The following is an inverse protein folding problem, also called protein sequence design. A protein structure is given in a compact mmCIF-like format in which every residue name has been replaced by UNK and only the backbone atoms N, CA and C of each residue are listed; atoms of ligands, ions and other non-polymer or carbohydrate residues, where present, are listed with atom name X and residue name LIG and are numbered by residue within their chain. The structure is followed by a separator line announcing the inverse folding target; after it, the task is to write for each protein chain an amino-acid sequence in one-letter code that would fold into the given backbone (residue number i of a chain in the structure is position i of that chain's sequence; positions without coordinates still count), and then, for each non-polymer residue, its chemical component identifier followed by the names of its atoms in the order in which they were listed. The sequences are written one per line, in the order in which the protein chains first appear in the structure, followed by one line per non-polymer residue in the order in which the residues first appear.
data_IF_636723864782
#
_entry.id   IF_636723864782
#
_cell.length_a   1.000
_cell.length_b   1.000
_cell.length_c   1.000
_cell.angle_alpha   90.00
_cell.angle_beta   90.00
_cell.angle_gamma   90.00
#
_symmetry.space_group_name_H-M   'P 1'
#
loop_
_entity.id
_entity.type
_entity.pdbx_description
1 polymer ?
#
# COMPACT_ATOMS: atom_id res chain seq x y z
N UNK A 1 -24.60 -18.88 6.45
CA UNK A 1 -22.95 -18.54 6.27
C UNK A 1 -22.65 -17.54 6.63
N UNK A 2 -22.05 -17.23 7.76
CA UNK A 2 -21.33 -15.73 8.83
C UNK A 2 -20.27 -15.56 7.53
N UNK A 3 -21.12 -14.61 7.08
CA UNK A 3 -20.02 -13.86 5.70
C UNK A 3 -18.63 -13.15 6.86
N UNK A 4 -17.35 -13.85 7.13
CA UNK A 4 -16.67 -13.03 8.04
C UNK A 4 -15.92 -11.85 7.32
N UNK A 5 -16.67 -10.39 7.73
CA UNK A 5 -16.72 -9.25 7.04
C UNK A 5 -15.16 -8.61 7.23
N UNK A 6 -14.05 -9.35 8.59
CA UNK A 6 -12.31 -8.95 8.11
C UNK A 6 -12.31 -9.83 7.37
N UNK A 7 -12.30 -10.80 6.97
CA UNK A 7 -11.80 -10.95 5.56
C UNK A 7 -12.63 -10.66 4.46
N UNK A 8 -13.47 -10.16 3.99
CA UNK A 8 -14.00 -10.19 3.10
C UNK A 8 -13.65 -8.35 2.39
N UNK A 9 -12.97 -7.81 3.59
CA UNK A 9 -12.37 -6.41 3.53
C UNK A 9 -11.19 -6.58 3.13
N UNK A 10 -10.13 -7.57 3.37
CA UNK A 10 -8.88 -7.67 2.63
C UNK A 10 -8.83 -8.41 1.26
N UNK A 11 -10.27 -9.10 1.12
CA UNK A 11 -10.39 -9.77 -0.01
C UNK A 11 -12.09 -10.05 -0.42
N UNK A 12 -12.47 -8.90 -1.38
CA UNK A 12 -13.28 -8.81 -1.51
C UNK A 12 -13.71 -9.65 -2.62
N UNK A 13 -15.00 -10.67 -2.59
CA UNK A 13 -15.50 -11.95 -3.63
C UNK A 13 -15.79 -11.60 -4.11
N UNK A 14 -16.25 -12.45 -5.72
CA UNK A 14 -15.09 -13.50 -5.81
C UNK A 14 -14.30 -12.56 -6.71
N UNK A 15 -12.65 -13.31 -6.30
CA UNK A 15 -11.30 -12.83 -6.57
C UNK A 15 -10.58 -13.53 -8.05
N UNK A 16 -10.49 -13.54 -8.63
CA UNK A 16 -9.09 -14.02 -9.62
C UNK A 16 -8.36 -14.42 -8.71
N UNK A 17 -7.56 -15.78 -8.76
CA UNK A 17 -6.38 -15.81 -8.06
C UNK A 17 -5.50 -15.17 -7.70
N UNK A 18 -4.97 -14.10 -8.90
CA UNK A 18 -4.37 -13.58 -8.95
C UNK A 18 -4.21 -12.32 -8.28
N UNK A 19 -5.58 -11.80 -7.64
CA UNK A 19 -5.35 -10.82 -6.94
C UNK A 19 -5.27 -11.18 -5.34
N UNK A 20 -5.88 -12.32 -4.81
CA UNK A 20 -5.68 -13.00 -3.77
C UNK A 20 -4.17 -13.30 -3.18
N UNK A 21 -3.29 -13.46 -4.27
CA UNK A 21 -2.03 -14.28 -3.95
C UNK A 21 -0.97 -12.43 -4.20
N UNK A 22 -1.54 -11.54 -4.91
CA UNK A 22 -0.92 -10.24 -4.59
C UNK A 22 -1.73 -9.62 -3.09
N UNK A 23 -2.38 -9.81 -2.46
CA UNK A 23 -3.10 -9.23 -2.00
C UNK A 23 -1.96 -10.00 -0.56
N UNK A 24 -1.77 -11.59 -0.14
CA UNK A 24 -0.80 -11.79 0.06
C UNK A 24 0.32 -11.16 0.35
N UNK A 25 0.97 -11.19 -0.46
CA UNK A 25 2.41 -10.72 -1.17
C UNK A 25 2.36 -9.35 -0.18
N UNK A 26 1.15 -8.21 -0.59
CA UNK A 26 1.33 -6.72 -0.19
C UNK A 26 1.14 -7.04 1.38
N UNK A 27 0.44 -7.84 1.96
CA UNK A 27 0.33 -8.15 3.52
C UNK A 27 1.90 -8.41 4.29
N UNK A 28 1.82 -9.42 3.56
CA UNK A 28 3.47 -9.93 3.93
C UNK A 28 4.44 -8.97 4.22
N UNK A 29 4.83 -7.99 2.97
CA UNK A 29 5.26 -7.45 2.99
C UNK A 29 5.44 -5.98 3.79
N UNK A 30 4.17 -5.39 4.03
CA UNK A 30 3.64 -4.34 5.17
C UNK A 30 4.16 -4.97 6.50
N UNK A 31 4.10 -6.62 7.06
CA UNK A 31 4.47 -6.80 8.20
C UNK A 31 6.04 -6.52 8.43
N UNK A 32 6.92 -6.88 6.86
CA UNK A 32 8.05 -7.25 7.01
C UNK A 32 8.62 -5.53 7.46
N UNK A 33 7.80 -4.36 5.96
CA UNK A 33 7.98 -3.11 6.92
C UNK A 33 8.26 -2.51 7.94
N UNK A 34 6.85 -3.22 8.61
CA UNK A 34 6.37 -2.61 10.34
C UNK A 34 8.00 -3.47 10.97
N UNK A 35 8.09 -4.30 10.78
CA UNK A 35 9.55 -5.25 11.40
C UNK A 35 10.55 -4.32 11.28
N UNK A 36 10.60 -3.82 9.88
CA UNK A 36 11.89 -3.33 9.61
C UNK A 36 11.94 -2.16 10.68
N UNK A 37 10.75 -1.51 10.61
CA UNK A 37 11.03 0.04 10.97
C UNK A 37 10.74 0.12 12.32
N UNK A 38 10.05 -0.82 13.47
CA UNK A 38 10.69 -1.23 14.53
C UNK A 38 11.86 -1.01 14.63
N UNK A 39 12.98 -2.34 13.57
CA UNK A 39 14.33 -2.63 14.21
C UNK A 39 15.05 -1.64 13.99
N UNK A 40 15.07 -0.37 13.12
CA UNK A 40 15.26 1.18 12.73
C UNK A 40 15.04 2.12 14.10
N UNK A 41 13.88 1.68 14.50
CA UNK A 41 13.68 2.93 15.83
C UNK A 41 14.61 2.52 16.92
N UNK A 42 15.01 1.31 17.19
CA UNK A 42 16.17 0.99 18.30
C UNK A 42 16.91 1.16 17.75
N UNK A 43 17.64 1.75 16.91
CA UNK A 43 19.21 1.33 16.55
C UNK A 43 19.85 2.47 16.12
N UNK A 44 18.61 3.45 15.81
CA UNK A 44 19.04 5.17 15.32
C UNK A 44 19.10 5.83 16.65
N UNK A 45 19.77 7.20 16.29
CA UNK A 45 20.01 8.20 17.30
C UNK A 45 18.29 8.89 17.25
N UNK A 46 18.64 9.59 18.20
CA UNK A 46 17.02 10.66 18.43
C UNK A 46 16.92 12.00 17.35
N UNK A 47 17.95 12.15 16.57
CA UNK A 47 18.36 12.81 15.86
C UNK A 47 18.30 12.46 14.32
N UNK A 48 17.85 12.14 13.25
CA UNK A 48 18.04 11.61 12.18
C UNK A 48 18.10 12.77 10.95
N UNK A 49 18.51 12.14 9.94
CA UNK A 49 18.00 13.05 8.53
C UNK A 49 16.84 12.71 8.52
N UNK A 50 15.82 14.06 8.43
CA UNK A 50 14.74 13.97 7.73
C UNK A 50 14.66 14.80 6.11
N UNK A 51 15.21 15.04 5.19
CA UNK A 51 15.10 15.08 4.11
C UNK A 51 16.73 15.25 3.50
N UNK A 52 16.02 15.49 2.32
CA UNK A 52 17.97 14.88 1.35
C UNK A 52 17.62 16.03 -0.04
N UNK A 53 18.93 16.51 0.02
CA UNK A 53 19.02 17.20 -1.36
C UNK A 53 18.59 16.35 -2.33
N UNK A 54 19.01 16.97 -3.56
CA UNK A 54 18.94 16.37 -4.96
C UNK A 54 20.24 15.89 -5.42
N UNK A 55 21.24 15.98 -4.57
CA UNK A 55 23.07 15.70 -4.64
C UNK A 55 22.77 14.13 -3.15
N UNK A 56 21.35 13.77 -2.83
CA UNK A 56 21.28 12.62 -2.13
C UNK A 56 22.20 12.68 -0.47
N UNK A 57 22.55 13.99 -0.33
CA UNK A 57 22.77 14.79 0.95
C UNK A 57 21.75 14.49 2.36
N UNK A 58 21.95 14.52 2.96
CA UNK A 58 21.03 14.93 4.23
C UNK A 58 21.43 16.51 4.26
N UNK A 59 20.16 17.51 4.21
CA UNK A 59 20.49 18.94 4.72
C UNK A 59 19.10 19.69 5.61
N UNK A 60 18.36 18.66 6.20
CA UNK A 60 17.36 18.64 7.23
C UNK A 60 17.79 17.71 8.52
N UNK A 61 17.33 17.50 9.30
CA UNK A 61 17.52 16.84 10.46
C UNK A 61 16.65 17.25 11.69
N UNK A 62 16.23 15.90 12.41
CA UNK A 62 14.75 15.86 12.58
C UNK A 62 14.75 15.12 14.24
N UNK A 63 13.92 14.91 14.61
CA UNK A 63 13.19 14.00 15.85
C UNK A 63 12.98 12.33 14.90
N UNK A 64 13.77 11.40 15.53
CA UNK A 64 13.40 9.75 15.30
C UNK A 64 12.05 9.35 14.73
N UNK A 65 11.40 10.47 15.66
CA UNK A 65 9.47 10.15 15.37
C UNK A 65 8.96 10.19 14.11
N UNK A 66 9.91 10.80 13.16
CA UNK A 66 9.68 10.84 11.75
C UNK A 66 9.55 9.24 11.03
N UNK A 67 10.51 8.82 11.67
CA UNK A 67 10.35 7.09 11.25
C UNK A 67 9.21 6.83 10.93
N UNK A 68 8.12 6.74 11.92
CA UNK A 68 6.92 6.21 11.99
C UNK A 68 5.90 6.70 11.12
N UNK A 69 6.21 7.79 10.01
CA UNK A 69 5.32 7.64 9.13
C UNK A 69 6.21 6.85 7.88
N UNK A 70 6.83 6.16 8.14
CA UNK A 70 7.28 5.08 7.18
C UNK A 70 6.58 4.03 7.41
N UNK A 71 5.50 3.35 8.30
CA UNK A 71 4.39 3.21 8.53
C UNK A 71 3.20 3.31 8.32
N UNK A 72 3.07 4.62 8.92
CA UNK A 72 1.67 5.34 9.11
C UNK A 72 0.98 5.51 7.52
N UNK A 73 1.66 6.50 6.78
CA UNK A 73 1.74 6.72 5.28
C UNK A 73 1.03 5.24 4.30
N UNK A 74 1.66 3.78 4.08
CA UNK A 74 1.66 2.97 3.15
C UNK A 74 0.54 2.15 3.91
N UNK A 75 0.14 2.55 5.21
CA UNK A 75 -1.17 1.44 6.25
C UNK A 75 -1.97 2.18 6.03
N UNK A 76 -2.72 3.76 5.45
CA UNK A 76 -3.15 4.44 5.44
C UNK A 76 -3.75 4.15 3.89
N UNK A 77 -2.47 4.68 3.12
CA UNK A 77 -3.07 3.99 1.35
C UNK A 77 -3.47 2.61 1.15
N UNK A 78 -2.72 1.65 1.85
CA UNK A 78 -3.24 0.07 1.85
C UNK A 78 -4.95 -0.21 2.26
N UNK A 79 -5.39 0.80 3.41
CA UNK A 79 -6.19 1.11 3.56
C UNK A 79 -7.39 1.60 3.13
N UNK A 80 -7.27 2.64 2.37
CA UNK A 80 -8.35 2.99 1.40
C UNK A 80 -8.27 2.79 0.07
N UNK A 81 -7.19 2.22 -0.29
CA UNK A 81 -7.42 1.24 -1.84
C UNK A 81 -8.38 0.30 -1.12
N UNK A 82 -7.99 -0.63 -0.21
CA UNK A 82 -9.16 -1.95 0.11
C UNK A 82 -10.48 -1.69 0.01
N UNK A 83 -10.47 -0.23 1.08
CA UNK A 83 -12.16 -0.16 1.11
C UNK A 83 -12.50 0.80 -0.78
N UNK A 84 -11.97 1.32 -1.23
CA UNK A 84 -11.96 1.62 -3.01
C UNK A 84 -12.47 0.33 -3.39
N UNK A 85 -11.78 -0.91 -3.14
CA UNK A 85 -11.55 -2.09 -3.92
C UNK A 85 -13.03 -2.89 -3.27
N UNK A 86 -13.41 -2.56 -2.04
CA UNK A 86 -15.02 -3.03 -1.77
C UNK A 86 -15.93 -2.88 -1.88
N UNK A 87 -15.98 -1.28 -2.29
CA UNK A 87 -17.20 0.27 -2.65
C UNK A 87 -17.59 -0.17 -3.95
N UNK A 88 -19.06 -0.06 -4.34
CA UNK A 88 -19.34 0.13 -5.34
C UNK A 88 -18.84 1.17 -6.40
N UNK A 89 -17.90 2.03 -6.19
CA UNK A 89 -17.75 3.53 -6.53
C UNK A 89 -17.06 2.68 -8.05
N UNK A 90 -16.17 1.90 -8.32
CA UNK A 90 -15.76 1.22 -9.20
C UNK A 90 -16.47 0.71 -10.55
N UNK A 91 -17.79 -0.33 -10.01
CA UNK A 91 -18.91 -0.26 -10.77
C UNK A 91 -19.87 0.85 -10.88
N UNK A 92 -20.37 2.05 -10.37
CA UNK A 92 -20.72 2.73 -10.38
C UNK A 92 -20.11 3.69 -11.68
N UNK A 93 -18.70 3.89 -11.43
CA UNK A 93 -18.01 4.87 -12.82
C UNK A 93 -17.97 4.19 -13.90
N UNK A 94 -18.01 2.91 -13.82
CA UNK A 94 -18.09 1.81 -15.34
C UNK A 94 -19.45 2.17 -16.23
N UNK A 95 -20.82 2.08 -14.96
CA UNK A 95 -21.95 1.75 -15.53
C UNK A 95 -22.54 2.82 -16.16
N UNK A 96 -22.05 4.27 -15.43
CA UNK A 96 -22.62 5.73 -16.18
C UNK A 96 -22.29 5.92 -17.52
N UNK A 97 -20.88 4.84 -17.72
CA UNK A 97 -20.35 5.77 -19.06
C UNK A 97 -20.63 4.62 -20.33
N UNK A 98 -21.29 3.80 -20.49
CA UNK A 98 -21.83 3.18 -21.63
C UNK A 98 -22.60 2.26 -21.08
N UNK A 99 -24.26 2.64 -21.58
CA UNK A 99 -25.57 2.09 -20.72
C UNK A 99 -25.80 0.94 -21.58
N UNK A 100 -25.13 0.44 -22.73
CA UNK A 100 -25.29 -0.85 -23.98
C UNK A 100 -23.89 -1.45 -24.24
N UNK A 101 -22.97 -1.36 -23.33
CA UNK A 101 -22.07 -2.51 -23.46
C UNK A 101 -21.32 -2.99 -22.56
N UNK A 102 -22.14 -3.68 -21.86
CA UNK A 102 -22.60 -4.82 -21.06
C UNK A 102 -20.82 -5.65 -20.54
N UNK A 103 -20.27 -5.95 -21.59
CA UNK A 103 -18.72 -6.73 -21.91
C UNK A 103 -17.80 -5.57 -21.84
N UNK A 104 -17.33 -4.59 -22.20
CA UNK A 104 -16.67 -3.83 -21.97
C UNK A 104 -16.38 -3.22 -21.13
N UNK A 105 -17.65 -3.03 -20.34
CA UNK A 105 -17.74 -2.37 -19.08
C UNK A 105 -17.05 -3.34 -17.60
N UNK A 106 -17.13 -4.32 -18.25
CA UNK A 106 -16.71 -5.51 -17.20
C UNK A 106 -15.05 -5.61 -17.94
N UNK A 107 -14.91 -5.54 -18.59
CA UNK A 107 -13.36 -5.83 -18.71
C UNK A 107 -12.59 -4.70 -18.07
N UNK A 108 -12.72 -2.98 -18.71
CA UNK A 108 -12.69 -1.48 -17.94
C UNK A 108 -12.56 -1.76 -16.30
N UNK A 109 -13.69 -2.31 -15.61
CA UNK A 109 -13.88 -2.59 -13.90
C UNK A 109 -12.76 -3.38 -13.73
N UNK A 110 -12.70 -4.67 -14.61
CA UNK A 110 -11.23 -5.60 -14.32
C UNK A 110 -10.13 -4.99 -14.34
N UNK A 111 -9.70 -4.34 -15.07
CA UNK A 111 -8.25 -4.11 -15.49
C UNK A 111 -8.10 -3.09 -14.67
N UNK A 112 -9.24 -1.62 -13.92
CA UNK A 112 -9.07 -1.09 -13.02
C UNK A 112 -8.68 -1.59 -11.75
N UNK A 113 -9.20 -2.37 -11.09
CA UNK A 113 -8.96 -3.45 -10.25
C UNK A 113 -7.50 -3.84 -10.03
N UNK A 114 -7.42 -4.39 -11.34
CA UNK A 114 -5.78 -4.86 -11.28
C UNK A 114 -4.86 -3.71 -10.91
N UNK A 115 -4.84 -2.19 -11.54
CA UNK A 115 -3.98 -1.35 -11.35
C UNK A 115 -4.02 -0.81 -9.92
N UNK A 116 -5.65 -0.94 -9.57
CA UNK A 116 -5.31 -0.46 -7.76
C UNK A 116 -4.75 -1.47 -6.98
N UNK A 117 -4.66 -2.95 -7.48
CA UNK A 117 -3.81 -4.15 -6.84
C UNK A 117 -2.60 -3.68 -6.56
N UNK A 118 -2.04 -3.35 -8.06
CA UNK A 118 -0.77 -3.19 -8.26
C UNK A 118 -0.22 -1.66 -7.56
N UNK A 119 -0.82 -0.68 -7.64
CA UNK A 119 -0.69 0.44 -6.75
C UNK A 119 -0.96 0.12 -5.30
N UNK A 120 -1.26 -0.43 -5.08
CA UNK A 120 -1.33 -1.00 -3.46
C UNK A 120 -0.19 -1.60 -2.96
N UNK A 121 0.12 -2.36 -3.53
CA UNK A 121 1.68 -3.45 -3.74
C UNK A 121 2.60 -2.70 -4.40
N UNK A 122 2.48 -1.58 -4.65
CA UNK A 122 3.60 -1.16 -5.36
C UNK A 122 4.13 0.14 -4.29
N UNK A 123 3.02 0.61 -3.74
CA UNK A 123 3.27 2.25 -2.68
C UNK A 123 4.05 1.14 -1.29
N UNK A 124 3.51 0.13 -1.03
CA UNK A 124 4.42 -0.79 -0.01
C UNK A 124 5.43 -1.19 -0.28
N UNK A 125 5.70 -1.79 -1.35
CA UNK A 125 7.17 -1.67 -2.19
C UNK A 125 8.14 -0.72 -1.92
N UNK A 126 8.02 0.34 -2.26
CA UNK A 126 8.61 1.92 -1.97
C UNK A 126 9.08 2.14 -0.58
N UNK A 127 7.75 1.63 0.39
CA UNK A 127 8.08 2.32 1.67
C UNK A 127 9.27 1.19 2.06
N UNK A 128 9.13 -0.02 1.78
CA UNK A 128 10.08 -1.16 1.78
C UNK A 128 11.63 -0.62 1.63
N UNK A 129 11.28 -0.39 0.33
CA UNK A 129 13.26 -0.01 -0.49
C UNK A 129 13.62 1.26 0.32
N UNK A 130 12.77 2.38 0.93
CA UNK A 130 13.30 3.56 1.65
C UNK A 130 13.42 3.15 2.45
N UNK A 131 12.31 2.55 3.66
CA UNK A 131 13.17 1.96 5.15
C UNK A 131 14.51 0.94 4.79
N UNK A 132 14.56 0.20 3.75
CA UNK A 132 15.95 -0.31 3.42
C UNK A 132 17.14 -0.01 3.47
N UNK A 133 16.97 1.41 2.85
CA UNK A 133 17.75 2.45 2.35
C UNK A 133 18.17 3.25 3.72
N UNK A 134 16.99 3.34 4.58
CA UNK A 134 17.14 4.57 5.92
C UNK A 134 18.22 3.40 6.64
N UNK A 135 18.34 2.01 7.32
CA UNK A 135 18.70 0.79 7.73
C UNK A 135 20.46 1.22 7.53
N UNK A 136 20.35 0.99 5.55
CA UNK A 136 21.82 0.90 5.36
C UNK A 136 22.89 2.19 5.46
N UNK A 137 22.03 3.26 5.87
CA UNK A 137 22.35 4.31 5.55
C UNK A 137 22.89 4.74 7.59
N UNK A 138 22.32 3.62 8.52
CA UNK A 138 22.19 4.42 9.87
C UNK A 138 23.33 3.13 10.46
N UNK A 139 23.63 2.13 9.81
CA UNK A 139 25.20 1.64 10.17
C UNK A 139 26.62 1.82 9.80
#
# INVERSE_FOLDING_TARGET
MEVNRIKSFFFPDPQSKRYVTLTYITIYMLALLIAGVIYVWYHVPDIIPIHFSLGGKPDIYGSKKHIWELIFVPVVIFLVISAILQSNLIKKTFRSNYPDNSKHERVYAEESKWILYLLRAGVVLVFCAITATAYFQSI
#
